data_IF_118638140212
#
_entry.id   IF_118638140212
#
_cell.length_a   1.000
_cell.length_b   1.000
_cell.length_c   1.000
_cell.angle_alpha   90.00
_cell.angle_beta   90.00
_cell.angle_gamma   90.00
#
_symmetry.space_group_name_H-M   'P 1'
#
loop_
_entity.id
_entity.type
_entity.pdbx_description
1 polymer ?
#
# COMPACT_ATOMS: atom_id res chain seq x y z
N UNK A 1 32.06 -10.85 -1.65
CA UNK A 1 30.68 -10.58 -2.65
C UNK A 1 29.76 -10.89 -1.50
N UNK A 2 28.94 -9.45 -1.08
CA UNK A 2 28.20 -9.16 -0.44
C UNK A 2 27.05 -9.82 -0.69
N UNK A 3 26.22 -10.71 -0.01
CA UNK A 3 24.71 -11.26 -0.45
C UNK A 3 23.86 -9.97 0.06
N UNK A 4 23.17 -9.66 -0.61
CA UNK A 4 21.89 -8.52 -0.38
C UNK A 4 21.05 -9.51 -0.17
N UNK A 5 21.03 -9.83 0.98
CA UNK A 5 19.50 -10.15 1.17
C UNK A 5 18.58 -9.03 1.47
N UNK A 6 17.45 -9.50 0.16
CA UNK A 6 16.26 -8.25 0.88
C UNK A 6 15.23 -9.19 1.74
N UNK A 7 15.66 -8.47 2.59
CA UNK A 7 14.68 -8.82 3.70
C UNK A 7 12.94 -7.87 3.66
N UNK A 8 12.26 -8.60 2.80
CA UNK A 8 11.07 -7.93 3.07
C UNK A 8 10.57 -7.84 4.34
N UNK A 9 10.97 -7.02 5.81
CA UNK A 9 10.03 -6.92 6.43
C UNK A 9 8.50 -6.44 6.22
N UNK A 10 7.63 -7.61 6.18
CA UNK A 10 6.43 -7.29 6.82
C UNK A 10 6.23 -6.26 8.12
N UNK A 11 6.27 -5.46 7.71
CA UNK A 11 6.02 -4.17 9.07
C UNK A 11 4.40 -4.34 8.76
N UNK A 12 3.86 -5.31 9.42
CA UNK A 12 2.54 -5.30 10.69
C UNK A 12 2.90 -3.81 11.25
N UNK A 13 2.31 -2.41 10.75
CA UNK A 13 1.89 -1.68 11.57
C UNK A 13 0.46 -1.94 12.21
N UNK A 14 1.08 -2.84 13.31
CA UNK A 14 -0.43 -2.53 14.07
C UNK A 14 -0.13 -1.47 14.63
N UNK A 15 -1.43 0.14 13.68
CA UNK A 15 -1.69 1.40 14.58
C UNK A 15 -2.40 1.14 15.65
N UNK A 16 -1.88 0.65 16.53
CA UNK A 16 -1.92 1.24 17.84
C UNK A 16 -2.53 2.78 18.18
N UNK A 17 -4.23 2.90 17.52
CA UNK A 17 -4.45 3.88 17.54
C UNK A 17 -4.24 4.53 19.01
N UNK A 18 -4.13 5.56 18.88
CA UNK A 18 -4.20 6.44 19.88
C UNK A 18 -5.86 6.69 19.90
N UNK A 19 -6.76 5.95 21.35
CA UNK A 19 -7.52 6.26 20.97
C UNK A 19 -8.10 7.41 20.98
N UNK A 20 -8.91 8.12 20.23
CA UNK A 20 -9.76 9.16 19.95
C UNK A 20 -10.55 9.88 21.13
N UNK A 21 -10.27 11.03 21.53
CA UNK A 21 -11.19 11.45 22.77
C UNK A 21 -12.39 11.09 22.45
N UNK A 22 -13.04 11.65 20.97
CA UNK A 22 -14.03 11.51 20.22
C UNK A 22 -14.84 10.00 20.71
N UNK A 23 -13.97 8.91 20.76
CA UNK A 23 -14.46 7.44 20.37
C UNK A 23 -15.04 7.28 22.29
N UNK A 24 -14.17 8.14 22.78
CA UNK A 24 -14.59 8.25 24.52
C UNK A 24 -15.75 8.98 25.22
N UNK A 25 -16.25 9.60 24.40
CA UNK A 25 -17.32 10.42 24.57
C UNK A 25 -18.57 9.88 24.86
N UNK A 26 -19.20 10.15 25.94
CA UNK A 26 -20.95 9.78 26.04
C UNK A 26 -21.41 10.31 25.80
N UNK A 27 -22.25 9.55 25.05
CA UNK A 27 -23.69 10.07 24.87
C UNK A 27 -24.66 9.46 25.28
N UNK A 28 -24.55 9.31 26.42
CA UNK A 28 -25.64 8.71 27.51
C UNK A 28 -26.47 9.69 27.90
N UNK A 29 -27.44 9.79 27.75
CA UNK A 29 -28.70 10.87 28.37
C UNK A 29 -28.44 12.36 27.24
N UNK A 30 -27.84 12.13 26.26
CA UNK A 30 -28.06 13.61 25.85
C UNK A 30 -29.11 13.57 24.73
N UNK A 31 -29.77 14.96 24.34
CA UNK A 31 -31.18 15.12 23.63
C UNK A 31 -30.04 15.47 22.19
N UNK A 32 -31.08 14.93 21.30
CA UNK A 32 -30.56 15.26 19.90
C UNK A 32 -30.48 17.06 19.45
N UNK A 33 -29.19 16.83 18.67
CA UNK A 33 -28.81 17.69 18.13
C UNK A 33 -27.77 18.54 18.10
N UNK A 34 -26.88 19.68 18.65
CA UNK A 34 -25.45 19.75 18.61
C UNK A 34 -25.35 19.34 19.37
N UNK A 35 -23.61 19.06 19.83
CA UNK A 35 -22.68 18.38 20.91
C UNK A 35 -21.76 18.77 20.68
N UNK A 36 -21.29 19.75 22.04
CA UNK A 36 -19.73 19.91 22.23
C UNK A 36 -19.31 19.30 23.54
N UNK A 37 -18.04 19.15 23.63
CA UNK A 37 -17.47 18.08 24.87
C UNK A 37 -15.85 18.83 25.02
N UNK A 38 -15.94 19.32 26.23
CA UNK A 38 -14.12 19.70 26.28
C UNK A 38 -13.80 19.37 27.15
N UNK A 39 -12.31 18.78 27.14
CA UNK A 39 -11.76 18.01 28.06
C UNK A 39 -10.10 18.30 27.72
N UNK A 40 -9.80 18.87 28.27
CA UNK A 40 -7.84 18.87 28.74
C UNK A 40 -7.65 19.41 27.55
N UNK A 41 -8.26 20.83 27.47
CA UNK A 41 -8.02 21.60 25.79
C UNK A 41 -8.65 21.00 24.60
N UNK A 42 -8.78 19.70 24.42
CA UNK A 42 -9.08 18.82 22.95
C UNK A 42 -11.07 19.17 23.70
N UNK A 43 -11.03 19.95 22.29
CA UNK A 43 -13.00 20.15 22.38
C UNK A 43 -13.20 19.15 20.91
N UNK A 44 -14.35 18.12 21.09
CA UNK A 44 -15.39 17.59 20.18
C UNK A 44 -16.58 17.86 19.86
N UNK A 45 -16.60 18.21 18.80
CA UNK A 45 -17.95 18.62 18.42
C UNK A 45 -18.78 17.63 17.28
N UNK A 46 -20.28 17.55 17.30
CA UNK A 46 -20.69 17.12 16.31
C UNK A 46 -22.40 16.59 16.42
N UNK A 47 -22.78 16.03 15.80
CA UNK A 47 -24.33 15.79 16.06
C UNK A 47 -25.22 14.57 16.87
N UNK A 48 -25.92 15.14 17.30
CA UNK A 48 -26.36 13.73 18.18
C UNK A 48 -27.73 13.65 17.70
N UNK A 49 -28.55 12.37 16.76
CA UNK A 49 -29.47 12.10 16.62
C UNK A 49 -29.74 10.51 17.05
N UNK A 50 -31.31 10.49 17.87
CA UNK A 50 -31.36 9.22 18.32
C UNK A 50 -30.65 8.61 20.00
N UNK A 51 -29.72 9.75 20.35
CA UNK A 51 -28.22 9.19 21.00
C UNK A 51 -27.84 8.67 20.58
N UNK A 52 -27.10 8.82 19.07
CA UNK A 52 -25.97 8.32 18.48
C UNK A 52 -25.28 9.45 17.74
N UNK A 53 -24.22 8.88 17.41
CA UNK A 53 -23.48 10.05 16.47
C UNK A 53 -23.91 10.07 15.24
N UNK A 54 -24.34 11.27 14.52
CA UNK A 54 -24.72 11.34 12.93
C UNK A 54 -24.10 12.81 12.49
N UNK A 55 -23.75 12.54 10.95
CA UNK A 55 -22.74 13.56 10.33
C UNK A 55 -21.81 13.59 10.51
N UNK A 56 -21.13 15.19 10.66
CA UNK A 56 -19.76 15.42 10.50
C UNK A 56 -19.10 15.70 12.13
N UNK A 57 -18.25 14.21 12.71
CA UNK A 57 -17.78 15.08 14.02
C UNK A 57 -16.37 15.29 13.89
N UNK A 58 -15.92 16.31 14.80
CA UNK A 58 -14.59 17.26 14.52
C UNK A 58 -14.07 16.84 16.06
N UNK A 59 -12.44 16.43 15.73
CA UNK A 59 -12.19 16.71 17.17
C UNK A 59 -10.62 17.35 17.21
N UNK A 60 -10.42 18.63 17.93
CA UNK A 60 -9.39 19.42 17.86
C UNK A 60 -8.12 19.37 18.58
N UNK A 61 -6.79 19.57 17.76
CA UNK A 61 -5.71 19.55 18.85
C UNK A 61 -5.65 20.47 20.07
N UNK A 62 -5.68 19.51 21.53
CA UNK A 62 -5.57 20.58 22.50
C UNK A 62 -5.05 21.83 22.75
N UNK A 63 -6.12 22.87 23.24
CA UNK A 63 -5.91 24.30 23.35
C UNK A 63 -5.91 25.06 21.67
N UNK A 64 -6.64 24.44 20.51
CA UNK A 64 -6.38 24.56 19.83
C UNK A 64 -7.31 24.49 19.15
N UNK A 65 -7.49 25.24 17.77
CA UNK A 65 -9.07 25.71 16.92
C UNK A 65 -8.79 24.45 16.02
N UNK A 66 -7.77 24.46 15.57
CA UNK A 66 -7.08 23.31 14.59
C UNK A 66 -7.75 21.86 14.56
N UNK A 67 -8.27 21.26 13.33
CA UNK A 67 -9.05 20.14 13.68
C UNK A 67 -7.64 18.90 13.64
N UNK A 68 -8.05 17.92 14.58
CA UNK A 68 -6.77 16.36 14.47
C UNK A 68 -7.84 15.75 13.74
N UNK A 69 -9.01 15.63 13.86
CA UNK A 69 -9.88 14.60 13.02
C UNK A 69 -11.07 14.92 12.75
N UNK A 70 -11.63 14.51 11.58
CA UNK A 70 -12.58 15.07 10.78
C UNK A 70 -13.36 14.12 10.23
N UNK A 71 -14.25 13.26 11.15
CA UNK A 71 -14.94 11.86 11.05
C UNK A 71 -16.84 11.97 10.32
N UNK A 72 -17.24 11.60 9.60
CA UNK A 72 -18.28 11.29 9.15
C UNK A 72 -18.85 9.72 10.15
N UNK A 73 -20.25 10.36 10.91
CA UNK A 73 -20.64 8.84 11.38
C UNK A 73 -22.35 8.99 11.05
N UNK A 74 -22.69 7.29 10.58
CA UNK A 74 -24.41 7.49 11.04
C UNK A 74 -24.44 5.85 11.69
N UNK A 75 -25.19 6.17 12.78
CA UNK A 75 -25.52 5.50 13.71
C UNK A 75 -24.37 5.30 14.87
N UNK A 76 -23.62 6.10 14.97
CA UNK A 76 -22.05 5.24 15.99
C UNK A 76 -21.33 4.83 15.50
N UNK A 77 -21.20 4.65 13.70
CA UNK A 77 -20.53 3.95 12.99
C UNK A 77 -19.85 4.99 12.22
N UNK A 78 -18.94 4.58 11.53
CA UNK A 78 -17.91 6.13 10.72
C UNK A 78 -18.45 5.27 9.59
N UNK A 79 -19.06 6.48 8.87
CA UNK A 79 -19.81 5.94 7.49
C UNK A 79 -19.81 7.60 6.39
N UNK A 80 -18.23 7.46 5.24
CA UNK A 80 -18.08 8.23 5.24
C UNK A 80 -17.08 8.65 5.06
N UNK A 81 -16.66 9.95 5.04
CA UNK A 81 -15.14 10.82 5.25
C UNK A 81 -14.71 10.68 6.54
N UNK A 82 -12.84 10.43 6.69
CA UNK A 82 -12.80 10.58 7.57
C UNK A 82 -11.40 11.07 7.44
N UNK A 83 -10.66 12.05 8.01
CA UNK A 83 -9.77 13.09 7.79
C UNK A 83 -8.92 13.09 8.86
N UNK A 84 -7.62 12.90 8.76
CA UNK A 84 -6.51 13.43 10.31
C UNK A 84 -5.52 14.55 9.89
N UNK A 85 -5.38 15.16 10.66
CA UNK A 85 -4.67 16.50 10.54
C UNK A 85 -3.40 16.71 11.19
N UNK A 86 -2.00 17.11 10.98
CA UNK A 86 -1.17 17.53 11.84
C UNK A 86 -1.31 18.96 12.34
N UNK A 87 -0.62 19.22 13.56
CA UNK A 87 -0.54 20.28 14.27
C UNK A 87 -0.62 21.65 13.72
N UNK A 88 -0.20 21.87 12.40
CA UNK A 88 -0.25 22.81 11.00
C UNK A 88 -1.41 22.74 10.29
N UNK A 89 -2.58 21.88 10.20
CA UNK A 89 -3.56 21.86 10.22
C UNK A 89 -3.35 20.61 8.60
N UNK A 90 -2.49 20.43 8.11
CA UNK A 90 -2.17 19.81 6.66
C UNK A 90 -2.87 18.57 6.95
N UNK A 91 -3.43 17.89 6.16
CA UNK A 91 -4.27 16.75 6.02
C UNK A 91 -2.55 15.67 6.00
N UNK A 92 -2.67 14.60 6.81
CA UNK A 92 -2.14 13.33 6.54
C UNK A 92 -2.41 11.79 6.41
N UNK A 93 -3.70 11.95 6.86
CA UNK A 93 -4.12 10.78 6.09
C UNK A 93 -6.08 11.04 5.42
N UNK A 94 -6.35 10.56 4.71
CA UNK A 94 -7.60 10.50 3.81
C UNK A 94 -8.33 9.32 4.29
N UNK A 95 -9.07 8.73 4.60
CA UNK A 95 -9.89 7.47 4.58
C UNK A 95 -11.65 7.11 4.16
N UNK A 96 -11.74 6.48 3.42
CA UNK A 96 -13.19 6.14 3.26
C UNK A 96 -13.69 5.02 3.80
N UNK A 97 -14.90 5.29 4.69
CA UNK A 97 -15.67 4.61 5.57
C UNK A 97 -17.15 3.80 5.11
N UNK A 98 -17.45 2.67 5.13
CA UNK A 98 -18.54 2.25 5.09
C UNK A 98 -19.09 1.30 6.53
N UNK A 99 -20.24 1.76 7.54
CA UNK A 99 -19.99 0.64 8.28
C UNK A 99 -18.79 0.11 9.36
N UNK A 100 -17.85 1.47 9.64
CA UNK A 100 -16.93 1.38 10.15
C UNK A 100 -15.85 0.53 9.68
N UNK A 101 -15.83 -0.03 8.62
CA UNK A 101 -14.59 -0.73 7.71
C UNK A 101 -14.67 0.15 6.72
N UNK A 102 -13.16 0.39 6.14
CA UNK A 102 -12.41 0.83 5.38
C UNK A 102 -13.32 0.46 3.36
N UNK A 103 -13.84 1.36 3.30
CA UNK A 103 -14.25 0.66 1.77
C UNK A 103 -14.74 2.26 0.73
N UNK A 104 -13.51 2.12 -0.17
CA UNK A 104 -12.71 3.16 -1.06
C UNK A 104 -11.49 3.29 -0.92
N UNK A 105 -10.96 4.68 -0.94
CA UNK A 105 -9.43 5.13 -1.13
C UNK A 105 -8.76 5.43 0.35
N UNK A 106 -7.90 4.57 0.54
CA UNK A 106 -7.10 5.55 1.47
C UNK A 106 -5.99 5.72 1.04
N UNK A 107 -5.58 7.34 1.91
CA UNK A 107 -4.86 8.10 1.08
C UNK A 107 -3.68 8.57 2.45
N UNK A 108 -2.14 8.51 2.45
CA UNK A 108 -1.55 9.28 3.47
C UNK A 108 -0.51 9.88 2.66
N UNK A 109 -0.44 11.14 3.39
CA UNK A 109 0.76 11.76 3.58
C UNK A 109 2.14 11.87 4.81
N UNK A 110 3.02 12.45 3.94
CA UNK A 110 4.09 13.41 4.57
C UNK A 110 4.12 14.30 4.37
N UNK A 111 4.53 15.19 4.83
CA UNK A 111 4.96 16.69 4.47
C UNK A 111 4.03 17.31 3.14
N UNK A 112 2.77 16.94 3.48
CA UNK A 112 2.24 17.25 2.10
C UNK A 112 2.24 16.77 0.82
N UNK A 113 3.00 15.25 0.90
CA UNK A 113 3.71 14.54 -0.37
C UNK A 113 2.73 13.17 0.13
N UNK A 114 2.29 12.73 -0.98
CA UNK A 114 1.32 11.75 -0.87
C UNK A 114 2.49 10.67 -1.34
N UNK A 115 2.18 9.99 -0.02
CA UNK A 115 2.86 8.51 -0.03
C UNK A 115 2.20 7.26 -0.08
N UNK A 116 0.73 7.02 0.20
CA UNK A 116 0.09 5.92 0.05
C UNK A 116 -1.07 6.11 -0.69
N UNK A 117 -1.53 5.61 -1.77
CA UNK A 117 -2.85 5.71 -2.35
C UNK A 117 -3.12 4.01 -2.41
N UNK A 118 -4.22 3.22 -1.75
CA UNK A 118 -4.68 2.06 -1.26
C UNK A 118 -6.25 1.91 -1.38
N UNK A 119 -6.91 1.06 -2.58
CA UNK A 119 -7.80 0.62 -2.48
C UNK A 119 -8.40 -0.15 -1.33
N UNK A 120 -9.72 -0.24 -0.68
CA UNK A 120 -10.53 -0.90 0.22
C UNK A 120 -11.71 -1.06 -0.26
N UNK A 121 -12.03 -2.35 0.06
CA UNK A 121 -13.27 -2.71 0.11
C UNK A 121 -13.98 -3.56 1.11
N UNK A 122 -14.60 -3.35 1.98
CA UNK A 122 -15.09 -4.01 3.25
C UNK A 122 -14.05 -4.68 4.49
N UNK A 123 -13.25 -3.27 4.24
CA UNK A 123 -12.10 -3.54 5.25
C UNK A 123 -10.40 -4.41 4.97
N UNK A 124 -10.69 -4.63 3.22
CA UNK A 124 -9.57 -5.41 3.02
C UNK A 124 -9.25 -4.11 1.46
N UNK A 125 -7.49 -5.05 1.85
CA UNK A 125 -7.26 -4.15 0.20
C UNK A 125 -7.67 -4.38 -1.02
N UNK A 126 -8.46 -4.24 -1.78
CA UNK A 126 -9.34 -4.36 -3.11
C UNK A 126 -8.78 -2.99 -4.00
N UNK A 127 -8.66 -3.28 -5.34
CA UNK A 127 -8.16 -2.60 -6.38
C UNK A 127 -6.45 -2.53 -6.44
N UNK A 128 -6.52 -1.26 -7.00
CA UNK A 128 -5.08 -0.63 -7.54
C UNK A 128 -4.60 -0.43 -5.59
N UNK A 129 -3.26 -0.31 -5.79
CA UNK A 129 -2.27 -0.10 -4.53
C UNK A 129 -0.72 0.99 -4.94
N UNK A 130 -0.55 1.99 -4.72
CA UNK A 130 0.50 3.27 -4.93
C UNK A 130 0.93 3.69 -4.05
N UNK A 131 2.67 3.45 -3.65
CA UNK A 131 3.35 3.18 -2.98
C UNK A 131 4.72 4.23 -3.21
N UNK A 132 4.51 5.63 -2.68
CA UNK A 132 5.23 6.86 -3.59
C UNK A 132 6.86 6.85 -2.23
N UNK A 133 7.70 7.34 -3.23
CA UNK A 133 9.22 7.35 -2.26
C UNK A 133 8.68 9.01 -1.38
N UNK A 134 9.52 9.37 -0.80
CA UNK A 134 9.43 10.82 -0.12
C UNK A 134 9.64 12.06 -1.14
N UNK A 135 9.47 11.79 -2.63
CA UNK A 135 9.94 13.09 -3.25
C UNK A 135 8.19 12.74 -4.26
N UNK A 136 7.75 12.11 -3.76
CA UNK A 136 6.18 11.57 -4.78
C UNK A 136 6.37 11.29 -6.20
N UNK A 137 7.58 10.75 -6.36
CA UNK A 137 8.00 9.56 -7.26
C UNK A 137 7.27 8.18 -7.23
N UNK A 138 6.67 7.38 -8.05
CA UNK A 138 6.06 5.85 -7.56
C UNK A 138 7.38 5.12 -7.34
N UNK A 139 7.24 4.50 -6.30
CA UNK A 139 7.80 3.02 -5.68
C UNK A 139 7.22 1.96 -5.75
N UNK A 140 6.18 1.86 -5.98
CA UNK A 140 5.42 0.31 -5.72
C UNK A 140 4.41 0.29 -6.68
N UNK A 141 4.13 -0.35 -7.90
CA UNK A 141 2.20 -0.67 -7.63
C UNK A 141 2.09 -1.71 -7.69
N UNK A 142 0.63 -2.19 -7.16
CA UNK A 142 0.46 -3.75 -6.74
C UNK A 142 -0.99 -3.87 -6.88
N UNK A 143 -1.65 -4.56 -7.77
CA UNK A 143 -2.97 -4.82 -7.42
C UNK A 143 -3.28 -5.85 -6.70
N UNK A 144 -4.85 -5.68 -5.55
CA UNK A 144 -4.76 -6.37 -4.82
C UNK A 144 -6.35 -6.91 -4.87
N UNK A 145 -6.92 -7.93 -4.33
CA UNK A 145 -8.17 -8.86 -4.40
C UNK A 145 -8.48 -9.39 -2.96
N UNK A 146 -9.52 -8.90 -2.44
CA UNK A 146 -10.04 -9.21 -0.91
C UNK A 146 -8.37 -9.57 0.10
N UNK A 147 -8.01 -8.25 -0.02
CA UNK A 147 -6.54 -8.45 0.83
C UNK A 147 -5.17 -8.90 0.57
N UNK A 148 -5.29 -9.72 -0.43
CA UNK A 148 -3.93 -10.42 -0.97
C UNK A 148 -3.39 -9.72 -2.81
N UNK A 149 -2.45 -9.80 -2.50
CA UNK A 149 -2.02 -9.58 -3.99
C UNK A 149 -2.58 -10.56 -4.89
N UNK A 150 -3.30 -9.88 -5.69
CA UNK A 150 -3.79 -10.69 -7.18
C UNK A 150 -3.54 -9.74 -8.60
N UNK A 151 -2.50 -9.84 -9.17
CA UNK A 151 -2.17 -9.28 -10.66
C UNK A 151 -0.88 -9.34 -10.31
N UNK A 152 -0.41 -8.21 -11.16
CA UNK A 152 1.02 -7.71 -11.26
C UNK A 152 1.75 -6.68 -10.60
N UNK A 153 2.63 -6.65 -9.92
CA UNK A 153 3.40 -5.89 -8.70
C UNK A 153 4.85 -5.45 -9.47
N UNK A 154 4.78 -3.89 -9.45
CA UNK A 154 5.57 -3.24 -10.03
C UNK A 154 6.95 -2.77 -8.92
N UNK A 155 7.88 -2.86 -9.26
CA UNK A 155 9.28 -1.92 -7.97
C UNK A 155 9.82 -0.95 -9.35
N UNK A 156 9.61 0.74 -8.59
CA UNK A 156 10.84 1.56 -9.13
C UNK A 156 11.91 1.93 -8.46
N UNK A 157 12.44 2.02 -9.23
CA UNK A 157 14.40 3.00 -9.03
C UNK A 157 13.79 4.11 -8.04
N UNK A 158 14.20 4.24 -7.16
CA UNK A 158 14.21 5.68 -6.12
C UNK A 158 15.15 6.74 -6.85
N UNK A 159 14.64 7.73 -8.03
CA UNK A 159 15.38 8.71 -8.72
C UNK A 159 14.92 9.96 -8.02
N UNK A 160 15.66 10.93 -8.29
CA UNK A 160 15.49 12.39 -7.54
C UNK A 160 14.56 12.76 -8.62
N UNK A 161 13.31 13.42 -8.64
CA UNK A 161 12.76 14.41 -8.88
C UNK A 161 11.83 13.63 -10.81
N UNK A 162 12.14 12.55 -10.35
CA UNK A 162 11.98 12.13 -11.67
C UNK A 162 11.58 10.56 -11.88
N UNK A 163 10.16 9.92 -12.42
CA UNK A 163 10.11 7.92 -12.15
C UNK A 163 11.45 7.96 -12.38
N UNK A 164 11.79 7.15 -11.76
CA UNK A 164 12.82 5.63 -12.02
C UNK A 164 12.26 4.69 -12.45
N UNK A 165 13.32 3.88 -13.42
CA UNK A 165 13.06 2.80 -14.62
C UNK A 165 12.47 1.68 -13.84
N UNK A 166 11.91 0.52 -14.09
CA UNK A 166 11.25 -1.04 -13.44
C UNK A 166 12.90 -1.04 -12.92
N UNK A 167 12.41 -2.10 -11.23
CA UNK A 167 13.58 -2.68 -10.81
C UNK A 167 13.27 -4.16 -10.83
N UNK A 168 11.89 -4.52 -10.67
CA UNK A 168 11.52 -5.54 -10.79
C UNK A 168 9.92 -5.76 -10.83
N UNK A 169 9.80 -6.84 -11.99
CA UNK A 169 8.26 -7.03 -11.98
C UNK A 169 7.53 -8.44 -11.80
N UNK A 170 7.01 -8.83 -10.84
CA UNK A 170 6.41 -10.07 -10.40
C UNK A 170 4.62 -10.19 -10.44
N UNK A 171 4.61 -11.31 -10.79
CA UNK A 171 2.85 -11.70 -10.90
C UNK A 171 2.67 -12.49 -9.50
N UNK A 172 1.29 -12.11 -9.17
CA UNK A 172 0.37 -12.65 -7.77
C UNK A 172 -0.68 -13.57 -8.30
N UNK A 173 -1.22 -14.23 -7.88
CA UNK A 173 -2.60 -14.75 -8.01
C UNK A 173 -2.74 -15.53 -6.32
N UNK A 174 -3.70 -14.89 -5.74
CA UNK A 174 -4.21 -15.09 -4.19
C UNK A 174 -3.02 -14.81 -3.50
N UNK A 175 -2.43 -13.84 -3.61
CA UNK A 175 -1.13 -13.97 -2.59
C UNK A 175 0.41 -14.63 -3.20
N UNK A 176 0.27 -15.58 -3.93
CA UNK A 176 1.15 -16.35 -3.89
C UNK A 176 1.61 -16.22 -5.71
N UNK A 177 3.33 -16.20 -5.75
CA UNK A 177 3.75 -16.30 -7.14
C UNK A 177 3.00 -16.95 -7.86
N UNK A 178 2.85 -16.36 -9.12
CA UNK A 178 1.89 -17.17 -10.08
C UNK A 178 2.40 -16.48 -11.60
N UNK A 179 2.97 -17.28 -12.47
CA UNK A 179 3.39 -17.01 -13.82
C UNK A 179 5.03 -15.85 -14.02
N UNK A 180 5.18 -14.80 -14.41
CA UNK A 180 6.38 -14.24 -14.44
C UNK A 180 7.28 -13.43 -13.24
N UNK A 181 7.84 -13.55 -13.27
CA UNK A 181 9.05 -12.63 -12.47
C UNK A 181 9.97 -12.14 -13.23
N UNK A 182 10.21 -10.89 -13.15
CA UNK A 182 11.53 -10.54 -13.77
C UNK A 182 12.38 -9.06 -13.14
N UNK A 183 13.23 -9.45 -13.33
CA UNK A 183 14.46 -8.03 -12.62
C UNK A 183 14.89 -7.24 -13.79
N UNK A 184 15.46 -6.10 -13.60
CA UNK A 184 15.50 -5.53 -14.96
C UNK A 184 17.31 -4.60 -14.54
N UNK A 185 18.04 -4.40 -15.11
CA UNK A 185 18.99 -3.61 -15.15
C UNK A 185 18.25 -1.78 -15.47
N UNK A 186 19.27 -0.97 -14.74
CA UNK A 186 19.33 0.47 -15.09
C UNK A 186 19.13 0.69 -15.99
N UNK A 187 19.42 0.36 -17.30
CA UNK A 187 19.09 0.88 -18.53
C UNK A 187 17.01 -0.19 -19.26
N UNK A 188 16.74 -0.41 -18.11
CA UNK A 188 15.49 -1.20 -18.52
C UNK A 188 15.46 -2.36 -19.36
N UNK A 189 16.83 -3.23 -18.99
CA UNK A 189 16.48 -4.45 -19.80
C UNK A 189 15.98 -5.61 -18.95
N UNK A 190 15.75 -6.62 -19.49
CA UNK A 190 15.84 -7.68 -18.53
C UNK A 190 16.90 -8.27 -18.14
N UNK A 191 16.89 -8.69 -16.81
CA UNK A 191 18.32 -8.87 -16.00
C UNK A 191 17.88 -10.54 -15.90
N UNK A 192 16.90 -10.37 -15.47
CA UNK A 192 16.52 -12.27 -14.56
C UNK A 192 14.89 -12.14 -15.62
N UNK A 193 14.44 -13.79 -15.78
CA UNK A 193 13.53 -13.99 -15.77
C UNK A 193 13.19 -15.32 -15.58
N UNK A 194 11.83 -15.65 -15.16
CA UNK A 194 11.64 -17.00 -13.76
C UNK A 194 10.27 -17.22 -14.06
N UNK A 195 10.06 -18.13 -13.78
CA UNK A 195 8.47 -18.50 -14.21
C UNK A 195 7.87 -19.33 -12.60
N UNK A 196 6.57 -18.93 -12.13
CA UNK A 196 6.47 -19.68 -10.73
C UNK A 196 4.99 -20.13 -10.37
N UNK A 197 4.72 -21.53 -10.28
CA UNK A 197 3.20 -21.49 -10.01
C UNK A 197 3.14 -21.64 -8.44
N UNK A 198 1.94 -21.32 -7.59
CA UNK A 198 2.00 -21.48 -6.54
C UNK A 198 3.19 -21.33 -5.10
N UNK A 199 3.98 -20.25 -5.45
CA UNK A 199 5.21 -19.70 -5.18
C UNK A 199 6.32 -20.85 -5.59
N UNK A 200 6.45 -22.07 -6.03
CA UNK A 200 7.34 -22.56 -6.68
C UNK A 200 7.83 -22.25 -8.14
N UNK A 201 9.06 -22.06 -8.19
CA UNK A 201 9.29 -22.13 -9.46
C UNK A 201 9.44 -23.23 -10.22
N UNK A 202 8.60 -22.90 -11.49
CA UNK A 202 8.29 -23.85 -12.62
C UNK A 202 8.25 -23.77 -13.74
N UNK A 203 8.99 -23.79 -14.63
CA UNK A 203 9.28 -23.32 -16.08
C UNK A 203 10.54 -22.77 -16.16
N UNK A 204 11.28 -22.09 -17.26
CA UNK A 204 12.04 -21.81 -17.62
C UNK A 204 12.45 -20.65 -17.06
N UNK A 205 14.16 -20.29 -16.43
CA UNK A 205 14.60 -19.39 -16.09
C UNK A 205 15.75 -19.06 -16.81
N UNK A 206 15.67 -18.05 -16.99
CA UNK A 206 17.02 -16.80 -18.10
C UNK A 206 17.29 -16.22 -17.07
N UNK A 207 18.84 -15.69 -17.57
CA UNK A 207 19.98 -14.30 -16.98
C UNK A 207 20.45 -14.03 -18.02
N UNK A 208 20.25 -12.46 -18.55
CA UNK A 208 20.70 -12.27 -19.51
C UNK A 208 21.84 -11.06 -18.71
N UNK A 209 23.11 -10.63 -20.00
CA UNK A 209 24.41 -9.85 -19.29
C UNK A 209 23.27 -8.21 -20.26
N UNK A 210 24.25 -7.57 -19.24
CA UNK A 210 23.64 -5.97 -19.62
C UNK A 210 23.71 -5.46 -21.18
N UNK A 211 24.25 -6.04 -22.15
CA UNK A 211 24.19 -5.81 -23.19
C UNK A 211 22.70 -6.56 -23.83
N UNK A 212 22.05 -6.97 -23.46
CA UNK A 212 20.76 -7.83 -23.64
C UNK A 212 21.28 -9.32 -23.85
N UNK A 213 21.82 -9.75 -24.02
CA UNK A 213 22.62 -11.16 -24.62
C UNK A 213 22.21 -12.23 -23.22
N UNK A 214 21.88 -13.81 -23.90
CA UNK A 214 21.47 -14.80 -23.00
C UNK A 214 22.97 -14.84 -22.27
N UNK A 215 22.88 -14.49 -20.72
CA UNK A 215 23.81 -15.16 -19.88
C UNK A 215 23.50 -17.04 -19.21
N UNK A 216 22.37 -17.04 -18.69
CA UNK A 216 22.11 -18.43 -18.24
C UNK A 216 20.90 -19.23 -18.62
N UNK A 217 20.56 -20.34 -19.07
CA UNK A 217 19.38 -20.90 -19.18
C UNK A 217 19.39 -22.39 -18.35
N UNK A 218 18.17 -22.45 -17.51
CA UNK A 218 17.83 -23.20 -16.96
C UNK A 218 16.45 -23.74 -16.56
N UNK A 219 15.78 -24.55 -16.51
CA UNK A 219 14.46 -25.16 -16.54
C UNK A 219 14.12 -25.96 -15.18
N UNK A 220 12.97 -25.55 -14.37
CA UNK A 220 12.51 -26.02 -13.58
C UNK A 220 11.11 -26.79 -13.51
N UNK A 221 10.59 -27.52 -12.76
CA UNK A 221 9.54 -28.56 -12.33
C UNK A 221 9.50 -28.55 -10.93
N UNK A 222 8.53 -27.99 -10.35
CA UNK A 222 8.32 -27.92 -8.72
C UNK A 222 9.29 -28.08 -7.99
N UNK A 223 9.85 -26.66 -8.30
CA UNK A 223 11.28 -26.18 -7.79
C UNK A 223 12.48 -26.95 -8.00
N UNK A 224 12.44 -28.26 -8.55
CA UNK A 224 13.81 -28.70 -9.00
C UNK A 224 13.96 -28.22 -10.46
N UNK A 225 15.46 -28.05 -10.31
CA UNK A 225 16.39 -27.84 -11.75
C UNK A 225 15.70 -29.55 -12.44
N UNK A 226 15.77 -28.94 -13.71
CA UNK A 226 15.83 -30.46 -14.91
C UNK A 226 16.30 -29.80 -16.19
N UNK A 227 18.14 -31.16 -15.87
CA UNK A 227 19.32 -30.83 -16.57
C UNK A 227 20.08 -29.86 -15.95
N UNK A 228 20.88 -29.69 -16.85
CA UNK A 228 22.03 -28.37 -16.75
C UNK A 228 21.76 -27.27 -16.40
N UNK A 229 22.43 -26.11 -15.90
CA UNK A 229 22.70 -24.97 -16.43
C UNK A 229 23.00 -24.59 -17.87
N UNK A 230 22.64 -24.31 -18.93
CA UNK A 230 23.50 -23.81 -20.15
C UNK A 230 23.98 -22.24 -19.89
N UNK A 231 24.78 -22.13 -19.89
CA UNK A 231 26.08 -20.91 -19.98
C UNK A 231 26.75 -20.86 -21.25
N UNK A 232 26.07 -19.48 -21.78
CA UNK A 232 26.76 -18.20 -22.81
C UNK A 232 27.53 -17.28 -22.72
N UNK A 233 28.56 -17.11 -23.95
CA UNK A 233 29.44 -16.07 -23.93
C UNK A 233 28.57 -15.00 -23.72
N UNK A 234 29.20 -13.95 -23.19
CA UNK A 234 28.58 -12.38 -23.86
C UNK A 234 28.73 -12.26 -24.92
N UNK A 235 27.89 -10.76 -25.94
CA UNK A 235 27.62 -11.14 -26.64
C UNK A 235 26.60 -11.76 -28.02
N UNK A 236 26.75 -13.39 -27.63
CA UNK A 236 25.92 -14.05 -28.17
C UNK A 236 24.25 -13.53 -28.29
N UNK A 237 23.54 -13.35 -29.71
CA UNK A 237 22.21 -12.55 -29.52
C UNK A 237 21.11 -14.28 -28.95
N UNK A 238 20.08 -13.93 -28.59
CA UNK A 238 19.23 -15.28 -27.92
C UNK A 238 17.51 -14.35 -29.34
N UNK A 239 18.17 -14.96 -29.77
CA UNK A 239 16.74 -15.35 -31.46
C UNK A 239 15.52 -16.39 -30.75
N UNK A 240 14.71 -15.67 -30.10
CA UNK A 240 13.34 -16.15 -29.45
C UNK A 240 12.31 -16.64 -30.87
N UNK A 241 12.43 -17.68 -31.37
CA UNK A 241 11.60 -18.27 -32.25
C UNK A 241 10.21 -18.30 -31.98
#
# INVERSE_FOLDING_TARGET
>A
MKKIFVTVLLSIFCVAGYAQTMDKVSLAGRPDGDFVHENNGVKVYGKVLDGKKSGTWTETYANNEIPHFIIQYEDNNRDGLYLEFDKQGAIVKKVEYKDNLMDGCYLRFKNAVLMERIGYKEGKKNGESTIYYDKGTVMETSTYKDGNRDGVTIWYANKDKKQGEMVAMYTYKDGKFEGVQETYYEDGKVKTYKMFADNVQNGPSYEFYEDGSLKTEANFKNGEQKGNTKEYPQGKKFLKN
#
